data_IF_437562383130
#
_entry.id   IF_437562383130
#
_cell.length_a   1.000
_cell.length_b   1.000
_cell.length_c   1.000
_cell.angle_alpha   90.00
_cell.angle_beta   90.00
_cell.angle_gamma   90.00
#
_symmetry.space_group_name_H-M   'P 1'
#
loop_
_entity.id
_entity.type
_entity.pdbx_description
1 polymer ?
#
# COMPACT_ATOMS: atom_id res chain seq x y z
N UNK A 1 -52.17 -5.26 -43.45
CA UNK A 1 -51.22 -4.58 -42.66
C UNK A 1 -51.06 -5.85 -41.43
N UNK A 2 -49.54 -5.58 -40.80
CA UNK A 2 -48.75 -6.47 -40.16
C UNK A 2 -50.09 -6.47 -38.61
N UNK A 3 -49.50 -7.14 -38.27
CA UNK A 3 -50.28 -7.74 -36.91
C UNK A 3 -49.43 -7.49 -36.01
N UNK A 4 -49.60 -7.11 -34.37
CA UNK A 4 -49.13 -6.86 -33.63
C UNK A 4 -47.93 -7.61 -32.96
N UNK A 5 -48.37 -9.10 -33.50
CA UNK A 5 -47.47 -10.35 -32.93
C UNK A 5 -46.41 -10.42 -34.03
N UNK A 6 -46.95 -10.37 -35.49
CA UNK A 6 -45.89 -10.31 -36.71
C UNK A 6 -44.79 -9.15 -36.30
N UNK A 7 -45.01 -8.41 -35.88
CA UNK A 7 -44.20 -6.59 -35.53
C UNK A 7 -43.55 -7.14 -34.21
N UNK A 8 -43.38 -7.90 -33.56
CA UNK A 8 -42.95 -8.61 -32.56
C UNK A 8 -42.09 -9.64 -32.90
N UNK A 9 -42.03 -9.74 -33.73
CA UNK A 9 -41.45 -11.49 -34.43
C UNK A 9 -40.06 -10.46 -35.20
N UNK A 10 -40.47 -9.93 -35.73
CA UNK A 10 -39.95 -8.55 -36.86
C UNK A 10 -39.01 -7.84 -35.76
N UNK A 11 -39.45 -7.58 -34.80
CA UNK A 11 -38.18 -6.93 -33.95
C UNK A 11 -37.23 -7.77 -33.23
N UNK A 12 -37.70 -9.03 -32.56
CA UNK A 12 -36.54 -10.36 -32.19
C UNK A 12 -35.69 -10.27 -33.29
N UNK A 13 -36.32 -10.77 -34.64
CA UNK A 13 -35.45 -11.21 -36.01
C UNK A 13 -34.42 -9.82 -36.53
N UNK A 14 -34.86 -9.00 -35.75
CA UNK A 14 -33.64 -7.60 -36.41
C UNK A 14 -32.81 -7.31 -35.38
N UNK A 15 -33.30 -7.36 -33.79
CA UNK A 15 -32.20 -7.40 -32.94
C UNK A 15 -31.24 -8.63 -32.77
N UNK A 16 -31.54 -9.78 -33.14
CA UNK A 16 -30.60 -10.70 -33.55
C UNK A 16 -29.73 -10.83 -34.32
N UNK A 17 -29.94 -10.03 -35.45
CA UNK A 17 -28.86 -9.40 -36.82
C UNK A 17 -28.28 -8.39 -36.50
N UNK A 18 -28.67 -7.28 -35.38
CA UNK A 18 -28.21 -5.98 -34.65
C UNK A 18 -26.93 -6.81 -33.97
N UNK A 19 -27.19 -7.34 -32.96
CA UNK A 19 -26.52 -8.25 -31.99
C UNK A 19 -25.26 -9.04 -32.74
N UNK A 20 -26.01 -10.20 -33.73
CA UNK A 20 -24.61 -10.65 -34.47
C UNK A 20 -23.80 -9.68 -35.40
N UNK A 21 -24.12 -8.96 -35.98
CA UNK A 21 -23.95 -7.91 -36.69
C UNK A 21 -22.53 -7.16 -35.53
N UNK A 22 -22.90 -6.46 -34.48
CA UNK A 22 -22.02 -6.16 -33.33
C UNK A 22 -20.88 -6.78 -32.83
N UNK A 23 -21.40 -8.20 -32.67
CA UNK A 23 -20.40 -9.48 -32.19
C UNK A 23 -19.40 -9.46 -33.52
N UNK A 24 -19.50 -9.35 -34.98
CA UNK A 24 -18.68 -9.59 -36.04
C UNK A 24 -17.66 -8.27 -35.94
N UNK A 25 -18.12 -7.08 -35.71
CA UNK A 25 -17.69 -5.83 -35.82
C UNK A 25 -16.76 -5.81 -34.40
N UNK A 26 -17.18 -5.98 -33.47
CA UNK A 26 -16.15 -6.12 -32.58
C UNK A 26 -15.02 -6.74 -32.34
N UNK A 27 -15.09 -8.25 -33.19
CA UNK A 27 -14.02 -9.09 -33.31
C UNK A 27 -13.07 -8.85 -33.94
N UNK A 28 -13.39 -7.95 -35.47
CA UNK A 28 -12.76 -7.06 -36.32
C UNK A 28 -11.53 -5.70 -35.68
N UNK A 29 -12.46 -5.22 -34.73
CA UNK A 29 -12.08 -3.86 -34.26
C UNK A 29 -10.95 -4.10 -33.15
N UNK A 30 -11.25 -5.23 -32.73
CA UNK A 30 -9.83 -6.15 -31.23
C UNK A 30 -8.73 -6.34 -31.83
N UNK A 31 -9.01 -7.55 -32.84
CA UNK A 31 -7.66 -7.64 -34.20
C UNK A 31 -7.11 -6.34 -34.29
N UNK A 32 -7.59 -5.38 -35.00
CA UNK A 32 -6.89 -4.63 -35.27
C UNK A 32 -6.63 -3.28 -34.29
N UNK A 33 -6.80 -3.67 -32.97
CA UNK A 33 -6.29 -2.87 -31.63
C UNK A 33 -5.21 -3.59 -31.71
N UNK A 34 -5.68 -4.97 -31.54
CA UNK A 34 -4.43 -5.80 -31.07
C UNK A 34 -3.49 -5.72 -31.61
N UNK A 35 -3.52 -5.48 -32.98
CA UNK A 35 -2.41 -5.25 -34.05
C UNK A 35 -1.58 -3.82 -33.51
N UNK A 36 -2.46 -2.65 -33.59
CA UNK A 36 -1.74 -1.67 -33.52
C UNK A 36 -0.97 -1.47 -32.53
N UNK A 37 -1.57 -2.23 -31.18
CA UNK A 37 -0.86 -2.50 -29.56
C UNK A 37 0.48 -3.23 -30.42
N UNK A 38 0.38 -4.38 -31.02
CA UNK A 38 1.59 -4.96 -30.94
C UNK A 38 2.74 -4.01 -31.68
N UNK A 39 1.64 -3.12 -32.68
CA UNK A 39 3.23 -2.58 -33.35
C UNK A 39 4.00 -1.78 -32.93
N UNK A 40 3.12 -0.91 -31.64
CA UNK A 40 3.61 0.07 -31.56
C UNK A 40 4.14 0.20 -29.55
N UNK A 41 3.60 -1.29 -29.52
CA UNK A 41 4.38 -1.56 -28.19
C UNK A 41 3.18 -1.25 -26.72
N UNK A 42 2.36 -1.00 -27.34
CA UNK A 42 1.08 -0.37 -26.40
C UNK A 42 0.45 -1.68 -25.40
N UNK A 43 0.97 -1.42 -24.53
CA UNK A 43 0.25 -2.33 -23.52
C UNK A 43 -1.36 -1.94 -22.82
N UNK A 44 -1.93 -2.85 -22.67
CA UNK A 44 -3.39 -2.70 -21.92
C UNK A 44 -3.22 -1.16 -21.04
N UNK A 45 -2.18 -1.62 -20.28
CA UNK A 45 -1.93 -0.63 -18.73
C UNK A 45 -2.04 0.82 -19.67
N UNK A 46 -1.45 0.93 -20.20
CA UNK A 46 -1.14 2.10 -21.13
C UNK A 46 -2.69 2.72 -21.77
N UNK A 47 -3.52 1.85 -22.57
CA UNK A 47 -4.85 2.32 -23.02
C UNK A 47 -6.03 2.85 -21.42
N UNK A 48 -5.50 2.05 -20.25
CA UNK A 48 -6.74 2.44 -19.35
C UNK A 48 -5.88 3.88 -18.77
N UNK A 49 -5.57 4.66 -18.86
CA UNK A 49 -4.94 5.85 -19.14
C UNK A 49 -4.00 6.32 -17.70
N UNK A 50 -2.68 6.37 -18.83
CA UNK A 50 -1.71 7.88 -18.00
C UNK A 50 -2.31 9.22 -17.93
N UNK A 51 -3.23 9.11 -17.20
CA UNK A 51 -3.09 10.16 -16.62
C UNK A 51 -2.90 10.69 -15.16
N UNK A 52 -1.87 9.24 -14.71
CA UNK A 52 -1.17 9.15 -13.23
C UNK A 52 -0.04 8.88 -13.54
N UNK A 53 0.47 8.04 -14.79
CA UNK A 53 1.72 7.12 -14.35
C UNK A 53 3.51 8.03 -14.53
N UNK A 54 3.07 9.11 -15.29
CA UNK A 54 4.27 10.41 -15.48
C UNK A 54 4.49 11.16 -14.07
N UNK A 55 3.21 10.58 -12.43
CA UNK A 55 3.61 10.68 -11.01
C UNK A 55 4.95 9.99 -11.09
N UNK A 56 6.02 10.59 -10.15
CA UNK A 56 7.31 10.06 -9.48
C UNK A 56 6.65 9.28 -8.73
N UNK A 57 7.25 8.13 -8.45
CA UNK A 57 7.07 6.67 -8.39
C UNK A 57 6.83 7.23 -6.41
N UNK A 58 5.52 7.59 -6.06
CA UNK A 58 5.04 8.31 -4.71
C UNK A 58 6.13 7.34 -3.74
N UNK A 59 7.21 8.34 -3.05
CA UNK A 59 7.73 7.66 -2.03
C UNK A 59 7.54 7.05 -0.97
N UNK A 60 7.10 5.76 -0.87
CA UNK A 60 6.19 5.53 0.03
C UNK A 60 6.69 6.01 1.62
N UNK A 61 5.89 6.61 2.04
CA UNK A 61 5.67 7.20 3.28
C UNK A 61 6.47 6.74 4.47
N UNK A 62 7.48 7.18 4.85
CA UNK A 62 8.05 6.17 5.71
C UNK A 62 7.61 5.15 6.86
N UNK A 63 7.40 3.84 6.79
CA UNK A 63 6.61 3.29 7.82
C UNK A 63 6.53 3.76 8.90
N UNK A 64 5.59 3.85 9.85
CA UNK A 64 5.38 5.15 11.04
C UNK A 64 6.23 3.96 11.75
N UNK A 65 7.23 4.23 12.65
CA UNK A 65 8.26 3.55 13.00
C UNK A 65 7.55 3.93 14.51
N UNK A 66 6.79 2.58 15.21
CA UNK A 66 5.87 2.55 16.64
C UNK A 66 6.57 2.37 17.45
N UNK A 67 7.79 1.60 17.84
CA UNK A 67 9.07 0.56 18.72
C UNK A 67 10.11 0.68 17.84
N UNK A 68 11.15 0.99 18.63
CA UNK A 68 12.48 1.55 19.15
C UNK A 68 13.31 0.98 20.06
N UNK A 69 14.51 0.20 19.58
CA UNK A 69 14.89 -0.51 21.17
C UNK A 69 16.42 0.14 20.90
N UNK A 70 17.25 0.27 19.62
CA UNK A 70 18.52 1.05 19.35
C UNK A 70 17.97 1.91 18.04
N UNK A 71 19.60 2.66 18.00
CA UNK A 71 19.54 3.36 16.50
C UNK A 71 19.30 2.36 15.27
N UNK A 72 19.84 1.53 15.30
CA UNK A 72 19.51 0.24 14.02
C UNK A 72 17.97 -0.93 14.24
N UNK A 73 17.81 -0.93 15.41
CA UNK A 73 17.00 -2.05 16.00
C UNK A 73 15.15 -1.31 15.95
N UNK A 74 14.73 -0.71 14.71
CA UNK A 74 13.06 -0.10 14.57
C UNK A 74 12.58 -0.97 13.96
N UNK A 75 11.29 -1.05 14.57
CA UNK A 75 9.68 -2.07 14.34
C UNK A 75 8.68 -0.64 14.12
N UNK A 76 7.54 -0.78 13.41
CA UNK A 76 6.48 -0.44 12.67
C UNK A 76 5.41 -0.73 13.35
N UNK A 77 5.37 -2.11 13.98
CA UNK A 77 4.39 -2.08 14.88
C UNK A 77 3.24 -2.92 13.84
N UNK A 78 3.48 -3.26 12.38
CA UNK A 78 2.58 -3.63 11.45
C UNK A 78 2.19 -5.17 11.33
N UNK A 79 1.03 -4.88 10.17
CA UNK A 79 1.68 -6.80 9.81
C UNK A 79 2.22 -7.03 9.14
N UNK A 80 3.73 -7.69 9.76
CA UNK A 80 4.66 -8.14 9.53
C UNK A 80 5.74 -9.11 10.11
N UNK A 81 6.76 -10.02 9.73
CA UNK A 81 7.71 -10.43 10.73
C UNK A 81 7.92 -9.78 11.98
N UNK A 82 7.70 -10.51 13.06
CA UNK A 82 8.35 -9.44 14.46
C UNK A 82 9.77 -9.72 14.27
N UNK A 83 10.75 -8.46 14.37
CA UNK A 83 12.46 -9.18 14.60
C UNK A 83 12.39 -9.39 15.65
N UNK A 84 13.89 -9.81 15.97
CA UNK A 84 14.12 -11.04 17.19
C UNK A 84 13.81 -10.23 18.30
N UNK A 85 14.98 -9.03 18.81
CA UNK A 85 14.31 -7.96 20.10
C UNK A 85 13.07 -8.22 20.27
N UNK A 86 12.46 -7.99 19.42
CA UNK A 86 10.40 -7.97 19.68
C UNK A 86 10.22 -9.47 20.27
N UNK A 87 10.46 -10.56 19.71
CA UNK A 87 10.54 -11.89 20.42
C UNK A 87 11.02 -12.04 21.63
N UNK A 88 12.27 -11.37 22.12
CA UNK A 88 13.16 -11.59 23.08
C UNK A 88 12.43 -11.36 24.18
N UNK A 89 11.92 -9.56 24.14
CA UNK A 89 11.19 -9.00 25.30
C UNK A 89 9.81 -9.88 25.67
N UNK A 90 9.22 -10.14 23.97
CA UNK A 90 7.16 -10.91 25.26
C UNK A 90 7.80 -12.12 25.41
N UNK A 91 9.04 -13.15 24.95
CA UNK A 91 9.25 -14.36 25.92
C UNK A 91 9.91 -14.19 27.39
N UNK A 92 10.86 -13.09 27.31
CA UNK A 92 11.20 -12.35 29.19
C UNK A 92 9.96 -12.27 29.41
N UNK A 93 8.67 -12.17 28.90
CA UNK A 93 7.75 -11.76 29.86
C UNK A 93 7.60 -9.99 30.09
N UNK A 94 8.48 -9.52 29.15
CA UNK A 94 8.49 -7.68 28.94
C UNK A 94 7.37 -7.54 28.25
N UNK A 95 7.09 -6.20 28.45
CA UNK A 95 6.17 -5.31 27.22
C UNK A 95 7.16 -4.46 26.89
N UNK A 96 6.24 -4.25 25.49
CA UNK A 96 6.79 -4.09 24.26
C UNK A 96 6.44 -2.75 24.08
N UNK A 97 5.55 -1.93 24.58
CA UNK A 97 5.05 -0.68 24.87
C UNK A 97 5.96 0.53 25.86
N UNK A 98 6.75 -0.43 26.51
CA UNK A 98 8.50 0.73 26.85
C UNK A 98 8.94 1.12 25.94
N UNK A 99 9.41 0.09 24.66
CA UNK A 99 9.87 0.52 23.49
C UNK A 99 9.17 1.36 22.56
N UNK A 100 7.46 2.10 22.63
CA UNK A 100 7.21 2.71 22.03
C UNK A 100 7.72 4.21 21.36
N UNK A 101 7.68 4.87 20.73
CA UNK A 101 8.02 6.36 20.84
C UNK A 101 6.89 6.52 20.42
N UNK A 102 6.59 7.50 21.79
CA UNK A 102 6.11 9.05 22.09
C UNK A 102 6.32 9.85 21.68
N UNK A 103 6.24 10.82 20.83
CA UNK A 103 6.29 12.12 20.30
C UNK A 103 7.10 12.89 21.69
N UNK A 104 7.77 12.36 22.82
CA UNK A 104 7.93 13.07 23.85
C UNK A 104 9.87 12.66 24.12
N UNK A 105 10.64 12.53 23.01
CA UNK A 105 12.01 12.11 23.30
C UNK A 105 12.60 13.81 22.50
N UNK A 106 12.02 14.39 22.94
CA UNK A 106 14.01 15.81 22.65
C UNK A 106 13.92 15.59 24.34
N UNK A 107 14.89 15.45 24.78
CA UNK A 107 16.56 16.12 25.23
C UNK A 107 17.42 15.25 26.14
N UNK A 108 18.45 14.27 25.80
CA UNK A 108 19.27 14.23 26.50
C UNK A 108 19.83 15.14 27.70
N UNK A 109 20.11 15.09 29.07
CA UNK A 109 21.07 15.28 29.77
C UNK A 109 20.45 15.55 31.35
N UNK A 110 21.42 15.43 32.58
CA UNK A 110 21.32 15.25 33.59
C UNK A 110 20.68 13.69 34.41
N UNK A 111 21.37 13.25 35.35
CA UNK A 111 22.42 13.97 36.11
C UNK A 111 23.11 12.28 36.59
N UNK A 112 24.38 12.54 35.96
CA UNK A 112 25.94 12.09 36.82
C UNK A 112 24.90 12.68 37.97
N UNK A 113 25.14 11.54 39.16
CA UNK A 113 25.45 12.29 40.46
C UNK A 113 26.84 12.41 40.97
N UNK A 114 27.61 13.67 40.83
CA UNK A 114 28.81 13.95 41.49
C UNK A 114 28.94 13.63 42.59
N UNK A 115 29.37 12.65 43.08
CA UNK A 115 30.55 12.09 44.52
C UNK A 115 31.08 13.94 45.11
N UNK A 116 30.64 14.62 46.19
CA UNK A 116 30.91 15.45 47.00
C UNK A 116 32.31 15.20 47.81
N UNK A 117 33.13 15.30 47.57
CA UNK A 117 34.05 14.87 48.74
C UNK A 117 34.51 15.76 49.87
N UNK A 118 32.65 16.60 50.19
CA UNK A 118 33.35 17.59 51.63
C UNK A 118 32.19 16.77 52.80
N UNK A 119 32.21 16.00 52.82
CA UNK A 119 31.74 15.57 54.55
C UNK A 119 32.81 14.77 55.57
N UNK A 120 32.91 16.31 56.38
CA UNK A 120 33.71 16.32 57.35
C UNK A 120 33.15 15.10 58.81
N UNK A 121 33.93 14.30 58.43
CA UNK A 121 33.89 13.50 60.06
C UNK A 121 33.29 13.48 60.68
N UNK A 122 32.66 13.08 61.65
CA UNK A 122 32.30 13.57 63.34
C UNK A 122 32.88 12.80 64.00
N UNK A 123 33.81 13.90 65.01
CA UNK A 123 34.70 13.43 65.76
C UNK A 123 34.04 12.88 66.87
N UNK A 124 34.37 11.60 67.91
CA UNK A 124 34.14 10.88 69.20
C UNK A 124 32.85 10.68 69.93
#
# INVERSE_FOLDING_TARGET
>A
MKTIAELQADIAALQKQIDARKAAAKKGVIKEIKAKMAEYEITVDDLQGSALTNQPKAVKAPSVIKYRKSESETWGGGKGPKPKWVKQILDAGGDIEQYRIRNTDSNPKEKAVKENPNKIPLFS
#
